data_IF_181054296593
#
_entry.id   IF_181054296593
#
_cell.length_a   1.000
_cell.length_b   1.000
_cell.length_c   1.000
_cell.angle_alpha   90.00
_cell.angle_beta   90.00
_cell.angle_gamma   90.00
#
_symmetry.space_group_name_H-M   'P 1'
#
loop_
_entity.id
_entity.type
_entity.pdbx_description
1 polymer ?
#
# COMPACT_ATOMS: atom_id res chain seq x y z
N UNK A 1 7.74 -17.81 -7.44
CA UNK A 1 7.43 -16.92 -6.92
C UNK A 1 6.60 -16.03 -6.20
N UNK A 2 7.43 -15.12 -5.51
CA UNK A 2 6.78 -15.08 -4.05
C UNK A 2 5.70 -13.72 -4.60
N UNK A 3 5.09 -14.25 -3.54
CA UNK A 3 3.41 -13.42 -3.72
C UNK A 3 3.58 -11.93 -2.98
N UNK A 4 2.86 -11.21 -3.75
CA UNK A 4 3.48 -9.94 -3.09
C UNK A 4 2.22 -9.62 -2.06
N UNK A 5 1.88 -8.99 -0.60
CA UNK A 5 0.62 -8.59 -0.12
C UNK A 5 -0.17 -7.23 -0.43
N UNK A 6 -1.06 -7.16 -0.17
CA UNK A 6 -1.55 -5.76 -0.23
C UNK A 6 -1.27 -5.08 1.22
N UNK A 7 -1.73 -3.86 1.48
CA UNK A 7 -1.47 -3.00 2.58
C UNK A 7 -2.83 -3.74 3.31
N UNK A 8 -3.74 -4.05 2.99
CA UNK A 8 -5.05 -4.74 3.66
C UNK A 8 -4.42 -6.10 4.64
N UNK A 9 -3.58 -7.01 3.81
CA UNK A 9 -3.40 -7.85 4.50
C UNK A 9 -2.18 -7.69 5.34
N UNK A 10 -1.48 -6.80 5.07
CA UNK A 10 -0.59 -6.29 6.99
C UNK A 10 -1.19 -6.19 7.73
N UNK A 11 -2.51 -5.02 7.11
CA UNK A 11 -2.97 -4.67 8.80
C UNK A 11 -3.56 -5.74 9.50
N UNK A 12 -4.02 -6.84 9.05
CA UNK A 12 -4.94 -7.76 8.93
C UNK A 12 -3.83 -8.35 9.73
N UNK A 13 -2.86 -8.67 9.76
CA UNK A 13 -1.82 -9.50 9.70
C UNK A 13 -1.55 -9.09 11.18
N UNK A 14 -1.47 -7.63 11.97
CA UNK A 14 -1.19 -6.79 13.09
C UNK A 14 -2.50 -7.02 13.90
N UNK A 15 -3.62 -7.42 13.01
CA UNK A 15 -4.97 -7.02 13.99
C UNK A 15 -5.32 -5.81 14.71
N UNK A 16 -5.04 -4.81 13.33
CA UNK A 16 -4.94 -3.05 13.71
C UNK A 16 -6.48 -2.81 12.89
N UNK A 17 -7.18 -1.64 13.50
CA UNK A 17 -8.16 -1.10 12.77
C UNK A 17 -7.43 -0.34 11.50
N UNK A 18 -8.02 0.07 10.76
CA UNK A 18 -7.50 1.19 9.68
C UNK A 18 -7.46 2.66 10.24
N UNK A 19 -8.03 2.63 11.67
CA UNK A 19 -7.72 4.04 12.18
C UNK A 19 -6.54 4.40 12.85
N UNK A 20 -6.46 2.83 13.57
CA UNK A 20 -4.73 2.46 14.37
C UNK A 20 -3.59 2.86 13.27
N UNK A 21 -3.71 2.24 12.38
CA UNK A 21 -2.67 2.38 11.23
C UNK A 21 -2.22 3.60 10.99
N UNK A 22 -3.49 3.96 10.75
CA UNK A 22 -3.48 5.42 9.82
C UNK A 22 -3.06 6.38 11.22
N UNK A 23 -2.94 6.45 12.68
CA UNK A 23 -2.45 6.68 13.20
C UNK A 23 -0.89 6.76 13.35
N UNK A 24 -0.46 5.57 13.66
CA UNK A 24 0.53 5.03 13.39
C UNK A 24 1.35 5.16 11.98
N UNK A 25 0.82 6.00 11.04
CA UNK A 25 1.70 6.48 9.77
C UNK A 25 1.48 7.92 9.86
N UNK A 26 0.76 8.26 11.06
CA UNK A 26 0.87 10.04 10.95
C UNK A 26 -0.43 10.44 9.79
N UNK A 27 -1.20 9.67 9.14
CA UNK A 27 -2.33 10.10 8.12
C UNK A 27 -3.50 9.97 8.89
N UNK A 28 -4.14 11.13 8.25
CA UNK A 28 -5.86 10.57 8.03
C UNK A 28 -6.20 9.46 7.90
N UNK A 29 -7.67 8.67 8.37
CA UNK A 29 -7.86 7.68 8.42
C UNK A 29 -8.64 7.87 6.52
N UNK A 30 -9.11 9.03 5.84
CA UNK A 30 -9.32 8.87 4.83
C UNK A 30 -8.27 8.82 4.20
N UNK A 31 -6.49 9.18 4.41
CA UNK A 31 -5.92 9.23 3.23
C UNK A 31 -5.37 7.69 3.24
N UNK A 32 -5.26 7.29 4.58
CA UNK A 32 -4.84 5.90 5.10
C UNK A 32 -5.49 4.83 3.89
N UNK A 33 -7.01 5.05 4.20
CA UNK A 33 -8.29 4.51 3.36
C UNK A 33 -7.81 4.79 2.03
N UNK A 34 -7.48 5.13 1.25
CA UNK A 34 -6.91 5.50 -0.25
C UNK A 34 -5.92 5.02 -0.46
N UNK A 35 -4.75 4.83 0.44
CA UNK A 35 -3.90 3.67 0.23
C UNK A 35 -4.34 2.59 -0.10
N UNK A 36 -5.07 1.90 0.76
CA UNK A 36 -5.85 0.51 0.59
C UNK A 36 -6.32 0.36 -0.31
N UNK A 37 -6.51 1.13 -1.23
CA UNK A 37 -7.65 0.90 -2.30
C UNK A 37 -6.72 1.40 -3.75
N UNK A 38 -5.75 2.13 -3.31
CA UNK A 38 -4.53 2.22 -4.83
C UNK A 38 -3.53 2.54 -3.91
N UNK A 39 -2.38 1.72 -3.50
CA UNK A 39 -1.10 1.69 -2.95
C UNK A 39 -0.01 2.44 -3.98
N UNK A 40 -0.20 2.05 -5.39
CA UNK A 40 0.31 2.91 -6.25
C UNK A 40 0.57 4.35 -6.51
N UNK A 41 -0.92 4.91 -5.59
CA UNK A 41 -0.60 6.32 -5.97
C UNK A 41 -0.28 6.70 -4.65
N UNK A 42 0.24 6.46 -3.75
CA UNK A 42 1.50 6.80 -2.76
C UNK A 42 2.95 6.86 -2.87
N UNK A 43 3.02 8.55 -2.09
CA UNK A 43 4.37 8.63 -2.60
C UNK A 43 5.53 8.06 -1.91
N UNK A 44 6.70 8.26 -3.05
CA UNK A 44 7.38 6.92 -2.75
C UNK A 44 8.22 7.08 -0.97
N UNK A 45 8.13 8.18 -0.57
CA UNK A 45 8.53 8.33 1.07
C UNK A 45 7.90 8.06 2.40
N UNK A 46 6.65 7.93 1.65
CA UNK A 46 5.22 7.03 2.36
C UNK A 46 5.32 5.55 2.46
N UNK A 47 5.27 5.63 0.87
CA UNK A 47 5.51 3.49 0.88
C UNK A 47 6.33 3.31 1.65
N UNK A 48 7.64 4.06 1.95
CA UNK A 48 8.80 3.51 2.68
C UNK A 48 8.37 2.98 3.97
N UNK A 49 7.96 4.25 5.05
CA UNK A 49 7.42 4.68 6.13
C UNK A 49 6.61 3.40 6.51
N UNK A 50 5.34 2.89 5.31
CA UNK A 50 4.42 1.61 5.37
C UNK A 50 5.21 0.88 5.71
N UNK A 51 5.89 0.32 4.87
CA UNK A 51 7.10 -1.02 4.52
C UNK A 51 7.78 -0.99 5.99
N UNK A 52 8.30 0.08 6.18
CA UNK A 52 9.18 0.24 7.69
C UNK A 52 8.51 -0.46 8.62
N UNK A 53 6.85 0.41 8.62
CA UNK A 53 5.57 -0.27 9.71
C UNK A 53 5.45 -1.22 10.07
N UNK A 54 5.20 -1.99 8.91
CA UNK A 54 5.28 -3.52 8.85
C UNK A 54 6.24 -4.70 8.58
N UNK A 55 7.87 -3.71 8.63
CA UNK A 55 8.77 -5.09 8.51
C UNK A 55 8.34 -5.65 7.70
N UNK A 56 8.48 -5.20 6.41
CA UNK A 56 8.50 -5.92 5.04
C UNK A 56 9.46 -5.11 4.43
N UNK A 57 10.09 -5.70 3.16
CA UNK A 57 10.65 -4.65 1.77
C UNK A 57 9.25 -4.13 1.42
N UNK A 58 9.76 -2.69 0.85
CA UNK A 58 8.62 -1.85 -0.52
C UNK A 58 8.86 -2.94 -1.54
N UNK A 59 9.19 -3.95 -1.81
CA UNK A 59 8.85 -4.62 -3.00
C UNK A 59 8.33 -5.68 -2.48
N UNK A 60 7.84 -5.72 -1.54
CA UNK A 60 7.27 -6.76 -1.08
C UNK A 60 5.83 -6.21 -1.34
N UNK A 61 5.26 -5.55 -1.13
CA UNK A 61 3.80 -5.15 -1.12
C UNK A 61 3.40 -4.83 -2.42
N UNK A 62 2.21 -5.08 -2.47
CA UNK A 62 1.36 -5.24 -4.00
C UNK A 62 0.85 -3.85 -4.16
N UNK A 63 1.29 -3.29 -5.31
CA UNK A 63 0.39 -2.15 -5.49
C UNK A 63 -0.08 -2.51 -6.53
N UNK A 64 -1.90 -2.74 -6.50
CA UNK A 64 -2.69 -2.70 -6.63
C UNK A 64 -3.30 -1.72 -8.05
N UNK A 65 -2.61 -1.86 -8.62
CA UNK A 65 -3.02 -0.48 -9.94
C UNK A 65 -3.31 -1.45 -11.03
N UNK A 66 -4.37 -1.48 -11.23
CA UNK A 66 -4.84 -2.22 -12.08
C UNK A 66 -4.53 -2.19 -13.69
N UNK A 67 -4.65 -1.08 -13.60
CA UNK A 67 -4.16 -1.32 -14.40
C UNK A 67 -3.49 -1.40 -15.14
N UNK A 68 -3.11 -1.78 -15.14
CA UNK A 68 -2.00 -1.88 -15.46
C UNK A 68 -2.22 -2.69 -16.03
N UNK A 69 -2.21 -3.04 -16.83
CA UNK A 69 -2.25 -3.57 -17.32
C UNK A 69 -2.58 -3.30 -18.34
N UNK A 70 -2.49 -2.53 -18.52
CA UNK A 70 -2.82 -1.52 -19.18
C UNK A 70 -2.66 -1.66 -19.02
N UNK A 71 -2.13 -1.05 -18.75
CA UNK A 71 -1.89 -0.31 -19.38
C UNK A 71 -1.51 -0.25 -19.77
N UNK A 72 -1.35 -0.11 -20.10
CA UNK A 72 -0.50 0.04 -20.40
C UNK A 72 -0.43 0.46 -20.90
N UNK A 73 -0.49 0.77 -21.83
CA UNK A 73 -0.48 1.02 -21.46
C UNK A 73 -0.24 1.94 -21.45
N UNK A 74 -0.21 2.27 -21.73
CA UNK A 74 0.37 2.25 -22.14
C UNK A 74 0.62 3.15 -22.10
N UNK A 75 0.58 2.98 -22.74
CA UNK A 75 0.97 3.04 -22.22
C UNK A 75 1.44 4.08 -22.60
N UNK A 76 1.33 4.24 -23.04
CA UNK A 76 1.70 4.71 -23.32
C UNK A 76 1.49 4.90 -23.35
N UNK A 77 1.80 5.01 -23.98
CA UNK A 77 1.64 5.54 -23.84
C UNK A 77 2.02 6.25 -23.71
#
# INVERSE_FOLDING_TARGET
>A
MAKKVTLKELRARMDWTQEETAKKLGVSLQTYNAWEQDFGKVKISSAYAVANLFHVGIDDIFFEHEDEENSNELDEE
#
